data_IF_543834099199
#
_entry.id   IF_543834099199
#
_cell.length_a   1.000
_cell.length_b   1.000
_cell.length_c   1.000
_cell.angle_alpha   90.00
_cell.angle_beta   90.00
_cell.angle_gamma   90.00
#
_symmetry.space_group_name_H-M   'P 1'
#
loop_
_entity.id
_entity.type
_entity.pdbx_description
1 polymer ?
#
# COMPACT_ATOMS: atom_id res chain seq x y z
N UNK A 1 -2.90 -8.54 6.98
CA UNK A 1 -2.23 -8.93 8.38
C UNK A 1 -1.43 -10.27 8.51
N UNK A 2 -2.66 -11.10 8.76
CA UNK A 2 -2.01 -12.81 9.42
C UNK A 2 -1.08 -13.37 8.47
N UNK A 3 -0.30 -12.88 7.37
CA UNK A 3 0.83 -13.49 6.20
C UNK A 3 1.97 -12.79 6.99
N UNK A 4 2.07 -11.75 8.07
CA UNK A 4 3.01 -11.08 8.29
C UNK A 4 3.59 -11.23 9.97
N UNK A 5 2.46 -11.29 10.43
CA UNK A 5 2.18 -10.91 12.02
C UNK A 5 2.53 -12.63 12.55
N UNK A 6 2.74 -14.22 11.58
CA UNK A 6 2.97 -15.19 12.13
C UNK A 6 4.24 -15.34 12.72
N UNK A 7 5.39 -14.39 12.17
CA UNK A 7 6.75 -14.61 12.09
C UNK A 7 7.64 -13.44 13.15
N UNK A 8 6.92 -12.38 12.58
CA UNK A 8 7.64 -11.07 13.28
C UNK A 8 7.65 -10.30 14.39
N UNK A 9 6.35 -10.43 15.49
CA UNK A 9 6.51 -9.86 16.17
C UNK A 9 6.80 -8.33 16.52
N UNK A 10 6.87 -7.30 17.50
CA UNK A 10 7.69 -6.26 17.72
C UNK A 10 9.12 -5.72 17.08
N UNK A 11 9.66 -6.67 15.66
CA UNK A 11 10.85 -6.37 15.31
C UNK A 11 10.46 -5.58 14.47
N UNK A 12 11.50 -5.06 13.72
CA UNK A 12 11.42 -3.54 12.74
C UNK A 12 10.30 -3.86 11.28
N UNK A 13 10.72 -5.13 11.45
CA UNK A 13 9.54 -5.85 9.73
C UNK A 13 8.26 -5.93 10.59
N UNK A 14 7.90 -6.60 11.83
CA UNK A 14 6.54 -6.56 12.06
C UNK A 14 6.12 -5.07 12.37
N UNK A 15 6.68 -3.92 12.76
CA UNK A 15 6.26 -2.56 13.23
C UNK A 15 5.83 -2.06 11.61
N UNK A 16 7.20 -2.17 10.51
CA UNK A 16 6.51 -1.85 8.90
C UNK A 16 5.65 -1.97 8.38
N UNK A 17 5.36 -3.60 8.45
CA UNK A 17 4.24 -4.14 8.09
C UNK A 17 2.61 -3.73 8.68
N UNK A 18 2.58 -3.79 9.67
CA UNK A 18 1.84 -3.04 10.46
C UNK A 18 1.46 -1.46 9.91
N UNK A 19 2.82 -0.94 9.79
CA UNK A 19 2.45 0.44 9.19
C UNK A 19 1.88 0.51 7.40
N UNK A 20 2.09 -0.26 7.23
CA UNK A 20 1.99 -0.50 5.16
C UNK A 20 0.45 -0.99 5.20
N UNK A 21 0.21 -1.93 6.66
CA UNK A 21 -1.02 -2.20 6.70
C UNK A 21 -2.33 -1.22 6.79
N UNK A 22 -1.96 -0.55 7.71
CA UNK A 22 -2.66 0.21 8.13
C UNK A 22 -3.14 1.53 7.18
N UNK A 23 -1.95 1.71 6.51
CA UNK A 23 -2.54 2.85 5.33
C UNK A 23 -3.00 2.41 3.92
N UNK A 24 -2.79 1.12 3.84
CA UNK A 24 -3.69 0.46 3.29
C UNK A 24 -5.39 0.44 3.27
N UNK A 25 -5.22 0.01 4.63
CA UNK A 25 -6.37 0.15 4.94
C UNK A 25 -6.96 1.55 5.33
N UNK A 26 -6.16 2.17 5.68
CA UNK A 26 -7.10 3.54 5.27
C UNK A 26 -7.12 4.15 3.95
N UNK A 27 -6.49 4.16 2.45
CA UNK A 27 -6.54 4.23 1.38
C UNK A 27 -7.52 3.57 1.06
N UNK A 28 -8.00 2.10 1.24
CA UNK A 28 -9.03 1.32 0.90
C UNK A 28 -10.54 2.31 1.59
N UNK A 29 -10.80 2.00 2.45
CA UNK A 29 -11.73 3.25 3.39
C UNK A 29 -12.03 4.61 2.52
N UNK A 30 -10.87 5.29 2.27
CA UNK A 30 -11.15 6.73 1.63
C UNK A 30 -11.93 6.60 0.41
N UNK A 31 -11.12 5.50 -0.17
CA UNK A 31 -11.47 5.49 -1.88
C UNK A 31 -13.14 4.76 -1.93
N UNK A 32 -13.15 4.17 -1.17
CA UNK A 32 -14.17 3.60 -0.62
C UNK A 32 -15.80 4.61 -0.35
N UNK A 33 -15.30 6.05 0.45
CA UNK A 33 -16.28 6.51 0.72
C UNK A 33 -16.35 7.66 -0.11
N UNK A 34 -15.45 7.72 -1.07
CA UNK A 34 -14.98 8.60 -2.63
C UNK A 34 -16.24 7.89 -3.78
N UNK A 35 -16.25 6.90 -3.97
CA UNK A 35 -17.04 5.82 -4.65
C UNK A 35 -18.40 6.36 -4.51
N UNK A 36 -19.07 6.35 -3.04
CA UNK A 36 -20.23 6.43 -2.90
C UNK A 36 -21.00 7.74 -2.70
N UNK A 37 -20.14 8.74 -2.10
CA UNK A 37 -20.07 9.98 -2.83
C UNK A 37 -20.75 10.37 -4.05
N UNK A 38 -19.59 9.87 -5.29
CA UNK A 38 -19.66 10.08 -6.29
C UNK A 38 -21.11 9.35 -6.49
N UNK A 39 -21.78 8.76 -6.63
CA UNK A 39 -23.27 7.99 -6.79
C UNK A 39 -22.47 6.15 -7.10
N UNK A 40 -21.88 5.95 -6.75
CA UNK A 40 -21.14 4.82 -7.00
C UNK A 40 -21.09 3.64 -5.76
N UNK A 41 -20.83 2.42 -6.81
CA UNK A 41 -20.77 1.38 -5.71
C UNK A 41 -19.54 0.75 -5.62
N UNK A 42 -18.89 0.66 -4.27
CA UNK A 42 -17.59 -0.22 -3.99
C UNK A 42 -17.82 -1.40 -4.27
N UNK A 43 -17.26 -2.42 -5.10
CA UNK A 43 -17.09 -4.06 -5.04
C UNK A 43 -16.25 -4.40 -3.81
N UNK A 44 -16.91 -5.32 -3.36
CA UNK A 44 -16.02 -6.61 -2.35
C UNK A 44 -15.14 -7.51 -2.49
N UNK A 45 -15.40 -7.23 -4.08
CA UNK A 45 -14.18 -8.44 -5.06
C UNK A 45 -12.80 -7.73 -4.34
N UNK A 46 -12.02 -8.97 -3.90
CA UNK A 46 -10.71 -8.56 -3.48
C UNK A 46 -9.76 -9.77 -4.80
N UNK A 47 -8.89 -8.78 -5.54
CA UNK A 47 -7.84 -9.03 -6.78
C UNK A 47 -7.40 -10.21 -6.14
N UNK A 48 -6.07 -10.47 -7.50
CA UNK A 48 -5.53 -11.85 -7.08
C UNK A 48 -4.02 -11.05 -6.60
N UNK A 49 -3.66 -9.50 -6.18
CA UNK A 49 -2.32 -9.32 -5.79
C UNK A 49 -2.08 -10.01 -4.30
N UNK A 50 -2.74 -10.72 -3.54
CA UNK A 50 -2.61 -11.12 -2.26
C UNK A 50 -2.19 -12.61 -2.32
N UNK A 51 -2.93 -12.99 -3.17
CA UNK A 51 -2.29 -14.18 -3.77
C UNK A 51 -0.73 -14.83 -4.72
N UNK A 52 -0.83 -14.02 -5.09
CA UNK A 52 0.85 -12.89 -5.77
C UNK A 52 1.68 -12.78 -4.90
N UNK A 53 1.51 -12.12 -3.58
CA UNK A 53 1.82 -12.01 -2.99
C UNK A 53 3.02 -13.11 -1.54
N UNK A 54 1.41 -13.37 -1.18
CA UNK A 54 1.59 -14.69 -0.33
C UNK A 54 2.32 -16.33 -1.09
N UNK A 55 2.42 -16.41 -2.58
CA UNK A 55 3.21 -17.21 -3.31
C UNK A 55 4.77 -16.91 -3.75
N UNK A 56 5.11 -15.94 -2.60
CA UNK A 56 6.37 -15.73 -2.57
C UNK A 56 7.23 -16.04 -1.54
N UNK A 57 8.29 -16.30 -1.65
CA UNK A 57 9.14 -17.29 -0.70
C UNK A 57 9.76 -16.44 0.23
N UNK A 58 9.71 -15.98 1.19
CA UNK A 58 10.59 -15.53 2.40
C UNK A 58 9.70 -13.85 2.30
N UNK A 59 10.41 -13.56 3.58
CA UNK A 59 9.79 -11.96 3.91
C UNK A 59 10.23 -10.74 2.59
N UNK A 60 11.84 -10.97 2.34
CA UNK A 60 12.17 -10.21 1.55
C UNK A 60 11.65 -10.27 0.14
N UNK A 61 11.22 -11.53 -0.17
CA UNK A 61 10.38 -11.34 -1.91
C UNK A 61 8.75 -11.01 -1.64
N UNK A 62 8.46 -11.15 -0.24
CA UNK A 62 7.15 -10.69 -0.16
C UNK A 62 7.00 -9.09 -0.55
N UNK A 63 8.01 -8.63 0.56
CA UNK A 63 8.09 -6.60 0.80
C UNK A 63 8.53 -6.26 -0.82
N UNK A 64 9.72 -7.00 -1.64
CA UNK A 64 9.83 -6.87 -2.88
C UNK A 64 8.37 -6.60 -3.99
N UNK A 65 7.82 -7.75 -4.32
CA UNK A 65 6.60 -7.69 -4.68
C UNK A 65 5.99 -6.49 -3.86
N UNK A 66 5.48 -6.66 -3.08
CA UNK A 66 4.74 -5.16 -2.41
C UNK A 66 4.95 -4.04 -2.98
N UNK A 67 6.48 -3.76 -2.70
CA UNK A 67 6.83 -2.25 -3.60
C UNK A 67 6.27 -2.45 -4.64
N UNK A 68 6.39 -3.22 -5.68
CA UNK A 68 6.10 -3.14 -7.12
C UNK A 68 4.79 -2.70 -7.31
N UNK A 69 3.59 -3.80 -6.58
CA UNK A 69 2.53 -3.07 -6.67
C UNK A 69 1.97 -1.45 -6.21
N UNK A 70 2.78 -1.53 -4.58
CA UNK A 70 2.75 0.25 -4.39
C UNK A 70 3.26 1.53 -5.68
N UNK A 71 4.23 0.71 -5.80
CA UNK A 71 4.91 1.98 -7.25
C UNK A 71 3.69 1.76 -8.35
N UNK A 72 3.17 0.71 -8.96
CA UNK A 72 2.08 1.19 -9.66
C UNK A 72 1.32 2.08 -9.25
N UNK A 73 0.76 1.95 -8.08
CA UNK A 73 -0.27 2.61 -7.58
C UNK A 73 0.02 4.47 -7.24
N UNK A 74 1.50 4.87 -7.04
CA UNK A 74 1.83 6.12 -7.08
C UNK A 74 2.16 6.54 -8.48
N UNK A 75 2.30 5.40 -10.01
CA UNK A 75 2.33 5.91 -11.37
C UNK A 75 0.86 6.10 -11.53
N UNK A 76 0.10 5.78 -11.38
CA UNK A 76 -1.24 5.90 -11.25
C UNK A 76 -2.00 7.18 -10.60
N UNK A 77 -1.78 7.13 -9.31
CA UNK A 77 -2.12 8.63 -8.78
C UNK A 77 -1.58 9.83 -9.34
N UNK A 78 0.07 9.85 -9.86
CA UNK A 78 0.56 11.02 -10.17
C UNK A 78 0.06 11.17 -11.59
N UNK A 79 -0.75 9.91 -12.26
CA UNK A 79 -1.23 10.03 -13.90
C UNK A 79 -2.89 11.23 -13.64
N UNK A 80 -3.38 10.48 -12.43
CA UNK A 80 -4.85 10.89 -12.14
C UNK A 80 -4.93 12.16 -11.42
N UNK A 81 -4.25 12.73 -10.49
CA UNK A 81 -4.36 13.65 -9.51
C UNK A 81 -3.91 14.97 -10.33
N UNK A 82 -3.53 15.56 -11.38
CA UNK A 82 -3.25 16.44 -12.12
C UNK A 82 -4.05 16.69 -12.97
N UNK A 83 -5.19 15.76 -13.23
CA UNK A 83 -6.62 15.90 -14.02
C UNK A 83 -7.59 16.22 -13.05
N UNK A 84 -7.66 16.16 -11.85
CA UNK A 84 -8.50 16.26 -11.07
C UNK A 84 -8.89 18.01 -10.89
N UNK A 85 -10.07 18.87 -10.96
CA UNK A 85 -10.15 20.10 -9.95
C UNK A 85 -9.53 20.00 -8.55
N UNK A 86 -9.40 20.94 -8.32
CA UNK A 86 -8.81 21.37 -6.47
C UNK A 86 -10.18 20.92 -5.93
N UNK A 87 -9.31 20.19 -4.64
CA UNK A 87 -10.75 20.19 -3.58
C UNK A 87 -10.64 19.22 -3.17
N UNK A 88 -11.40 17.82 -2.21
CA UNK A 88 -11.51 17.06 -1.06
C UNK A 88 -10.90 15.62 -2.05
N UNK A 89 -11.22 15.22 -3.01
CA UNK A 89 -11.17 14.77 -3.36
C UNK A 89 -9.09 14.73 -3.95
N UNK A 90 -8.89 15.30 -4.43
CA UNK A 90 -7.34 15.73 -4.74
C UNK A 90 -6.57 15.33 -3.71
N UNK A 91 -7.16 16.74 -2.55
CA UNK A 91 -6.59 16.25 -1.32
C UNK A 91 -6.20 14.70 -1.03
N UNK A 92 -6.95 13.97 -1.05
CA UNK A 92 -7.16 12.82 -0.51
C UNK A 92 -6.24 11.67 -0.95
N UNK A 93 -6.76 12.15 -2.59
CA UNK A 93 -5.36 11.08 -3.44
C UNK A 93 -4.05 11.81 -3.50
N UNK A 94 -3.46 13.13 -2.83
CA UNK A 94 -2.26 13.20 -2.38
C UNK A 94 -1.50 12.93 -1.23
N UNK A 95 -2.85 12.88 -0.46
CA UNK A 95 -2.56 11.73 0.91
C UNK A 95 -2.19 10.60 0.73
N UNK A 96 -2.83 10.08 0.13
CA UNK A 96 -2.70 8.78 -0.08
C UNK A 96 -1.35 8.16 -1.47
N UNK A 97 -1.03 9.46 -2.24
CA UNK A 97 0.63 9.47 -2.82
C UNK A 97 1.47 9.38 -2.15
N UNK A 98 1.61 10.71 -1.30
CA UNK A 98 2.38 10.78 0.33
C UNK A 98 2.82 9.51 0.77
N UNK A 99 1.92 8.71 0.88
CA UNK A 99 1.70 7.46 2.20
C UNK A 99 2.43 6.47 1.31
N UNK A 100 2.31 6.39 0.18
CA UNK A 100 2.66 5.24 -0.55
C UNK A 100 4.26 5.40 -1.30
N UNK A 101 4.57 6.55 -1.55
CA UNK A 101 5.97 6.95 -1.54
C UNK A 101 6.88 6.72 0.02
N UNK A 102 6.10 6.88 1.25
CA UNK A 102 6.92 6.49 2.39
C UNK A 102 7.06 4.99 2.24
N UNK A 103 5.95 4.30 2.40
CA UNK A 103 5.79 3.23 2.58
C UNK A 103 6.90 2.33 1.49
N UNK A 104 7.26 2.80 0.95
CA UNK A 104 7.76 2.25 -0.43
C UNK A 104 9.28 2.62 0.16
N UNK A 105 9.85 3.59 0.13
CA UNK A 105 11.06 4.08 1.07
C UNK A 105 11.42 3.02 2.30
N UNK A 106 10.34 2.69 3.03
CA UNK A 106 10.84 2.05 4.16
C UNK A 106 10.89 1.10 4.30
N UNK A 107 10.19 0.74 2.56
CA UNK A 107 10.16 -1.20 2.97
C UNK A 107 11.59 -1.46 1.33
N UNK A 108 12.09 -0.61 1.07
CA UNK A 108 13.34 -0.62 0.69
C UNK A 108 14.79 -0.09 1.17
N UNK A 109 14.29 0.64 2.20
CA UNK A 109 15.37 0.57 3.47
C UNK A 109 15.35 -0.69 4.03
N UNK A 110 14.54 -1.47 4.46
CA UNK A 110 14.54 -2.61 5.34
C UNK A 110 15.20 -3.71 4.47
N UNK A 111 14.94 -3.71 3.12
CA UNK A 111 15.76 -4.88 2.30
C UNK A 111 16.78 -4.34 2.18
N UNK A 112 17.47 -3.10 1.79
CA UNK A 112 18.97 -3.29 1.53
C UNK A 112 19.43 -3.34 3.19
N UNK A 113 18.79 -3.02 4.79
CA UNK A 113 19.52 -3.24 5.35
C UNK A 113 19.40 -5.18 5.84
N UNK A 114 18.38 -5.63 5.33
CA UNK A 114 18.31 -7.29 5.35
C UNK A 114 19.68 -7.74 4.40
N UNK A 115 20.13 -7.26 3.12
CA UNK A 115 20.84 -7.62 2.23
C UNK A 115 22.29 -7.24 2.89
N UNK A 116 22.31 -6.81 3.78
CA UNK A 116 23.53 -6.57 4.23
C UNK A 116 24.45 -7.55 5.86
N UNK A 117 23.43 -8.13 6.04
CA UNK A 117 23.55 -8.95 7.26
C UNK A 117 23.94 -10.30 6.18
#
# INVERSE_FOLDING_TARGET
ARLFHKDHGDSTAGSLIDTVYHDEAWCCGMLSGRIEELGGKPTENTGDFFEKVAAKDGLEARLSFLNRGQAWVVRKLEEIIPTLPSGGLRDDLDDMLRRHRVNIADCDQYLEQSRTR
#
